data_IF_194526624183
#
_entry.id   IF_194526624183
#
_cell.length_a   1.000
_cell.length_b   1.000
_cell.length_c   1.000
_cell.angle_alpha   90.00
_cell.angle_beta   90.00
_cell.angle_gamma   90.00
#
_symmetry.space_group_name_H-M   'P 1'
#
loop_
_entity.id
_entity.type
_entity.pdbx_description
1 polymer ?
#
# COMPACT_ATOMS: atom_id res chain seq x y z
N UNK A 1 -1.98 -6.88 -4.96
CA UNK A 1 -2.78 -5.98 -5.44
C UNK A 1 -4.15 -5.76 -4.72
N UNK A 2 -4.49 -4.62 -4.92
CA UNK A 2 -5.76 -3.91 -4.18
C UNK A 2 -7.02 -4.45 -4.88
N UNK A 3 -7.97 -4.86 -3.31
CA UNK A 3 -8.93 -5.66 -3.51
C UNK A 3 -10.21 -4.38 -2.54
N UNK A 4 -11.73 -4.72 -3.76
CA UNK A 4 -12.44 -3.95 -2.54
C UNK A 4 -12.51 -4.19 -1.26
N UNK A 5 -12.16 -3.64 -0.48
CA UNK A 5 -12.37 -3.41 1.02
C UNK A 5 -10.86 -3.52 1.58
N UNK A 6 -10.08 -3.28 0.92
CA UNK A 6 -8.59 -3.48 1.38
C UNK A 6 -8.21 -1.69 1.38
N UNK A 7 -7.63 -1.35 2.87
CA UNK A 7 -6.79 -0.21 3.18
C UNK A 7 -5.52 -0.38 2.96
N UNK A 8 -4.40 0.75 2.77
CA UNK A 8 -3.27 0.61 2.74
C UNK A 8 -2.78 0.20 3.27
N UNK A 9 -2.65 0.05 4.69
CA UNK A 9 -2.36 -0.23 6.28
C UNK A 9 -2.61 -1.71 5.86
N UNK A 10 -3.81 -2.64 6.02
CA UNK A 10 -4.21 -3.58 5.78
C UNK A 10 -3.24 -4.81 4.12
N UNK A 11 -2.99 -3.96 3.50
CA UNK A 11 -2.37 -4.55 2.45
C UNK A 11 -1.20 -4.60 2.65
N UNK A 12 -0.42 -3.12 3.11
CA UNK A 12 0.99 -3.29 4.07
C UNK A 12 1.36 -4.45 4.98
N UNK A 13 0.68 -4.62 5.60
CA UNK A 13 0.88 -6.34 6.40
C UNK A 13 0.47 -7.51 6.06
N UNK A 14 -0.71 -7.36 5.33
CA UNK A 14 -1.22 -8.84 4.58
C UNK A 14 -0.38 -9.17 3.36
N UNK A 15 0.08 -8.66 2.76
CA UNK A 15 0.93 -8.36 1.21
C UNK A 15 2.12 -8.49 0.99
N UNK A 16 2.66 -7.45 2.25
CA UNK A 16 3.66 -7.16 2.11
C UNK A 16 4.89 -7.36 3.07
N UNK A 17 4.40 -8.09 4.27
CA UNK A 17 4.86 -8.67 5.22
C UNK A 17 5.54 -7.14 5.79
N UNK A 18 5.18 -6.14 6.12
CA UNK A 18 5.86 -4.97 5.98
C UNK A 18 5.49 -4.39 7.31
N UNK A 19 5.97 -4.18 8.50
CA UNK A 19 5.88 -3.81 9.80
C UNK A 19 5.58 -2.19 9.10
N UNK A 20 6.19 -1.84 8.21
CA UNK A 20 6.45 -0.40 7.89
C UNK A 20 4.89 0.59 8.45
N UNK A 21 5.04 1.91 8.16
CA UNK A 21 3.91 2.63 8.61
C UNK A 21 3.37 3.25 7.04
N UNK A 22 2.22 3.51 6.64
CA UNK A 22 1.89 3.69 5.23
C UNK A 22 2.64 4.61 4.62
N UNK A 23 3.09 5.57 5.09
CA UNK A 23 3.83 6.92 4.60
C UNK A 23 4.90 6.17 3.48
N UNK A 24 5.80 5.08 4.27
CA UNK A 24 6.85 4.49 3.49
C UNK A 24 6.31 3.59 2.04
N UNK A 25 5.34 3.20 2.09
CA UNK A 25 4.25 2.59 0.59
C UNK A 25 3.66 3.87 0.01
N UNK A 26 3.41 5.12 0.60
CA UNK A 26 3.30 6.15 -0.07
C UNK A 26 4.35 6.74 -1.17
N UNK A 27 5.35 6.97 -0.01
CA UNK A 27 6.69 7.14 -1.12
C UNK A 27 6.97 6.23 -1.84
N UNK A 28 6.92 5.45 -1.83
CA UNK A 28 7.69 4.14 -2.57
C UNK A 28 6.80 4.20 -4.04
N UNK A 29 5.37 4.18 -3.63
CA UNK A 29 4.26 4.32 -4.96
C UNK A 29 4.09 5.61 -5.29
N UNK A 30 5.42 6.56 -4.91
CA UNK A 30 5.08 8.20 -5.14
C UNK A 30 3.36 8.63 -5.34
N UNK A 31 2.34 8.23 -4.21
CA UNK A 31 1.11 8.66 -4.35
C UNK A 31 1.01 9.69 -3.98
N UNK A 32 0.66 11.09 -4.44
CA UNK A 32 0.30 12.04 -3.78
C UNK A 32 -0.81 11.80 -2.72
N UNK A 33 -2.18 10.92 -2.09
CA UNK A 33 -3.14 10.79 -1.27
C UNK A 33 -2.68 9.44 -0.90
N UNK A 34 -3.36 9.11 0.33
CA UNK A 34 -3.72 7.58 0.45
C UNK A 34 -4.77 7.23 -0.33
N UNK A 35 -5.52 7.46 -1.26
CA UNK A 35 -6.39 6.81 -2.08
C UNK A 35 -5.96 5.79 -2.50
N UNK A 36 -6.17 4.85 -2.80
CA UNK A 36 -5.95 3.83 -3.44
C UNK A 36 -7.22 3.03 -4.03
N UNK A 37 -7.01 2.46 -5.32
CA UNK A 37 -7.97 1.63 -5.94
C UNK A 37 -8.26 0.26 -6.67
N UNK A 38 -9.00 -0.34 -6.12
CA UNK A 38 -8.73 -2.10 -6.82
C UNK A 38 -8.04 -2.09 -8.11
N UNK A 39 -7.17 -2.91 -8.21
CA UNK A 39 -6.64 -3.60 -9.15
C UNK A 39 -5.36 -2.81 -9.20
N UNK A 40 -4.71 -1.66 -8.35
CA UNK A 40 -3.68 -1.27 -8.28
C UNK A 40 -2.65 -1.78 -8.04
N UNK A 41 -1.10 -1.55 -8.75
CA UNK A 41 -0.21 -2.34 -8.08
C UNK A 41 0.58 -1.86 -7.09
N UNK A 42 0.76 -2.38 -5.77
CA UNK A 42 1.94 -1.23 -4.87
C UNK A 42 3.12 -2.04 -4.68
N UNK A 43 4.25 -1.43 -4.49
CA UNK A 43 5.88 -1.53 -4.01
C UNK A 43 6.02 -1.18 -3.09
N UNK A 44 7.25 -2.22 -2.47
CA UNK A 44 7.71 -1.67 -1.01
C UNK A 44 8.93 -1.47 -1.54
N UNK A 45 9.26 -0.51 -1.28
CA UNK A 45 10.85 -0.24 -0.60
C UNK A 45 11.57 -1.17 0.17
N UNK A 46 12.91 -2.14 -0.19
CA UNK A 46 13.24 -2.45 0.61
C UNK A 46 14.15 -1.68 2.00
#
# INVERSE_FOLDING_TARGET
MVKTGDNLLSIARKELGCHTKYAELVAANKLESTIIYPGQVLKCSE
#
